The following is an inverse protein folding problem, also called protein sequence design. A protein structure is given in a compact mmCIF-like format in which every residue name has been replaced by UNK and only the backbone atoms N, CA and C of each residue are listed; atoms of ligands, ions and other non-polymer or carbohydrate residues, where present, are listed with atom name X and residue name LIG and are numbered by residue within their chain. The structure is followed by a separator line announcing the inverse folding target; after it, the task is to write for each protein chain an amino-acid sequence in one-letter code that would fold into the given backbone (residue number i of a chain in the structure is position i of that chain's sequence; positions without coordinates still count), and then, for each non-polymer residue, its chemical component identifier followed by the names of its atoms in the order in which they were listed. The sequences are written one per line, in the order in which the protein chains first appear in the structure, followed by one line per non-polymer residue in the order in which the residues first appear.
data_IF_714951776294
#
_entry.id   IF_714951776294
#
_cell.length_a   1.000
_cell.length_b   1.000
_cell.length_c   1.000
_cell.angle_alpha   90.00
_cell.angle_beta   90.00
_cell.angle_gamma   90.00
#
_symmetry.space_group_name_H-M   'P 1'
#
loop_
_entity.id
_entity.type
_entity.pdbx_description
1 polymer ?
#
# COMPACT_ATOMS: atom_id res chain seq x y z
N UNK A 1 -15.45 10.31 -16.92
CA UNK A 1 -14.33 10.07 -16.01
C UNK A 1 -14.14 10.01 -14.94
N UNK A 2 -14.23 8.40 -13.90
CA UNK A 2 -14.29 8.40 -12.64
C UNK A 2 -12.88 8.81 -11.69
N UNK A 3 -13.31 9.86 -11.44
CA UNK A 3 -12.41 10.54 -10.50
C UNK A 3 -12.24 10.27 -9.65
N UNK A 4 -13.05 8.91 -8.96
CA UNK A 4 -12.57 8.11 -7.92
C UNK A 4 -10.56 7.72 -8.66
N UNK A 5 -11.04 6.89 -9.60
CA UNK A 5 -9.84 6.16 -10.34
C UNK A 5 -8.49 6.68 -10.55
N UNK A 6 -8.29 8.32 -11.57
CA UNK A 6 -7.93 9.11 -11.06
C UNK A 6 -6.70 9.11 -10.06
N UNK A 7 -6.96 9.59 -8.86
CA UNK A 7 -7.01 9.71 -7.47
C UNK A 7 -6.34 8.98 -7.45
N UNK A 8 -6.57 7.90 -7.08
CA UNK A 8 -6.11 6.53 -6.77
C UNK A 8 -4.74 6.15 -7.31
N UNK A 9 -4.62 6.34 -8.76
CA UNK A 9 -3.15 6.42 -9.77
C UNK A 9 -2.16 7.20 -8.83
N UNK A 10 -2.89 8.66 -8.63
CA UNK A 10 -1.51 9.65 -8.18
C UNK A 10 -1.41 9.51 -7.24
N UNK A 11 -2.17 8.89 -5.81
CA UNK A 11 -1.35 8.43 -4.49
C UNK A 11 -0.76 6.93 -4.44
N UNK A 12 -0.90 6.49 -5.81
CA UNK A 12 0.35 5.08 -5.76
C UNK A 12 1.24 5.59 -6.53
N UNK A 13 1.33 6.60 -7.68
CA UNK A 13 2.53 6.75 -8.62
C UNK A 13 3.40 7.96 -7.46
N UNK A 14 2.96 9.00 -6.02
CA UNK A 14 3.53 9.73 -5.99
C UNK A 14 4.29 8.51 -4.29
N UNK A 15 3.18 7.55 -4.25
CA UNK A 15 3.57 6.39 -2.98
C UNK A 15 5.03 5.81 -3.86
N UNK A 16 5.20 5.13 -5.00
CA UNK A 16 6.27 4.40 -5.48
C UNK A 16 7.00 5.41 -5.91
N UNK A 17 7.01 6.27 -6.23
CA UNK A 17 8.28 7.39 -6.28
C UNK A 17 8.79 7.42 -5.15
N UNK A 18 8.48 7.71 -3.77
CA UNK A 18 9.13 8.01 -2.59
C UNK A 18 9.47 6.75 -1.99
N UNK A 19 9.14 5.80 -1.99
CA UNK A 19 9.41 4.07 -1.45
C UNK A 19 10.72 3.96 -2.85
N UNK A 20 10.66 4.44 -4.01
CA UNK A 20 11.92 4.40 -5.02
C UNK A 20 13.46 5.55 -4.44
N UNK A 21 12.73 6.44 -4.09
CA UNK A 21 13.66 7.17 -3.32
C UNK A 21 14.23 6.80 -1.71
N UNK A 22 13.62 6.30 -1.22
CA UNK A 22 14.12 5.17 0.01
C UNK A 22 15.13 4.32 -0.08
N UNK A 23 15.11 3.58 -1.68
CA UNK A 23 15.94 2.43 -2.18
C UNK A 23 15.02 1.28 -1.92
N UNK A 24 13.68 1.31 -1.98
CA UNK A 24 13.21 0.18 -2.15
C UNK A 24 13.07 -0.14 -3.53
N UNK A 25 13.20 -1.50 -3.88
CA UNK A 25 12.25 -2.01 -5.70
C UNK A 25 11.21 -2.22 -5.15
N UNK A 26 10.80 -1.87 -6.83
CA UNK A 26 9.24 -2.22 -6.44
C UNK A 26 9.45 -3.65 -7.19
N UNK A 27 8.29 -4.70 -6.69
CA UNK A 27 8.40 -5.61 -7.69
C UNK A 27 7.10 -6.30 -8.27
N UNK A 28 5.31 -5.12 -7.69
CA UNK A 28 4.49 -5.21 -8.21
C UNK A 28 3.69 -3.87 -7.91
N UNK A 29 2.80 -3.79 -8.66
CA UNK A 29 1.61 -2.28 -8.54
C UNK A 29 0.19 -3.44 -8.79
N UNK A 30 -0.78 -2.41 -8.40
CA UNK A 30 -1.89 -3.22 -9.00
C UNK A 30 -2.14 -4.89 -8.64
N UNK A 31 -1.38 -5.65 -7.81
CA UNK A 31 -1.23 -6.77 -7.39
C UNK A 31 -3.08 -7.58 -7.36
N UNK A 32 -3.97 -8.32 -8.09
CA UNK A 32 -5.08 -8.58 -8.06
C UNK A 32 -4.68 -10.71 -7.60
N UNK A 33 -5.57 -11.05 -6.94
CA UNK A 33 -5.72 -12.33 -6.38
C UNK A 33 -7.30 -12.29 -6.49
N UNK A 34 -7.98 -13.72 -6.23
CA UNK A 34 -9.30 -13.84 -5.56
C UNK A 34 -9.93 -13.74 -3.89
N UNK A 35 -8.39 -13.25 -3.52
CA UNK A 35 -8.95 -12.86 -2.25
C UNK A 35 -9.38 -11.35 -2.10
N UNK A 36 -8.15 -10.60 -2.85
CA UNK A 36 -8.21 -9.00 -2.65
C UNK A 36 -7.48 -8.64 -3.44
N UNK A 37 -6.69 -7.38 -3.33
CA UNK A 37 -5.57 -6.76 -3.95
C UNK A 37 -4.41 -6.00 -2.81
N UNK A 38 -3.63 -5.90 -3.23
CA UNK A 38 -2.18 -5.53 -3.10
C UNK A 38 -1.81 -3.99 -4.14
N UNK A 39 -1.53 -2.80 -3.46
CA UNK A 39 -1.69 -1.41 -4.25
C UNK A 39 -0.13 -1.64 -4.68
N UNK A 40 0.88 -1.97 -3.58
CA UNK A 40 1.94 -1.98 -4.03
C UNK A 40 2.94 -2.90 -3.24
N UNK A 41 3.37 -3.84 -3.73
CA UNK A 41 4.47 -4.85 -3.44
C UNK A 41 5.59 -4.45 -3.70
N UNK A 42 6.68 -4.06 -2.78
CA UNK A 42 8.49 -3.75 -2.44
C UNK A 42 8.98 -4.27 -1.76
N UNK A 43 10.49 -4.40 -2.23
CA UNK A 43 11.54 -5.04 -1.50
C UNK A 43 12.56 -4.25 -1.22
N UNK A 44 13.40 -4.02 0.04
CA UNK A 44 14.90 -3.74 0.75
C UNK A 44 15.41 -4.78 0.57
N UNK A 45 16.73 -4.11 1.05
CA UNK A 45 17.84 -5.35 1.89
C UNK A 45 16.98 -6.64 3.21
N UNK A 46 15.87 -5.72 3.74
CA UNK A 46 15.47 -6.99 4.93
C UNK A 46 14.08 -7.55 4.94
N UNK A 47 13.23 -6.56 4.16
CA UNK A 47 11.61 -6.60 4.05
C UNK A 47 11.27 -6.90 2.91
N UNK A 48 10.27 -7.81 2.59
CA UNK A 48 9.07 -7.71 1.67
C UNK A 48 7.95 -6.63 1.95
N UNK A 49 7.58 -5.57 1.33
CA UNK A 49 6.44 -4.86 1.72
C UNK A 49 5.33 -5.13 0.97
N UNK A 50 3.97 -4.94 1.60
CA UNK A 50 2.76 -5.01 0.53
C UNK A 50 2.20 -3.90 1.77
N UNK A 51 1.92 -2.99 0.63
CA UNK A 51 1.54 -1.44 1.11
C UNK A 51 -0.03 -1.60 0.17
N UNK A 52 -1.05 -1.09 1.32
CA UNK A 52 -2.15 -0.24 1.01
C UNK A 52 -2.05 1.22 0.72
N UNK A 53 -2.71 1.46 -0.15
CA UNK A 53 -2.54 3.12 -0.47
C UNK A 53 -3.70 4.14 -0.42
N UNK A 54 -4.27 5.05 0.59
CA UNK A 54 -4.86 5.54 0.94
C UNK A 54 -5.23 6.90 0.69
N UNK A 55 -5.72 7.22 -0.60
CA UNK A 55 -5.57 8.72 -1.07
C UNK A 55 -7.11 9.04 -0.71
N UNK A 56 -6.87 10.51 0.08
CA UNK A 56 -7.67 11.13 0.23
C UNK A 56 -7.85 12.96 -0.21
N UNK A 57 -9.16 13.67 -0.24
CA UNK A 57 -8.47 15.01 -0.91
C UNK A 57 -8.62 15.63 0.77
N UNK A 58 -7.81 16.96 0.64
CA UNK A 58 -7.72 17.31 1.83
C UNK A 58 -9.01 18.07 2.62
N UNK A 59 -10.04 18.39 1.60
CA UNK A 59 -11.50 19.47 1.75
C UNK A 59 -12.30 18.37 1.90
N UNK A 60 -12.06 16.42 2.52
CA UNK A 60 -12.68 15.51 2.92
C UNK A 60 -12.66 15.92 4.16
N UNK A 61 -11.97 16.66 5.30
CA UNK A 61 -12.17 17.03 6.68
C UNK A 61 -11.96 15.41 7.50
N UNK A 62 -11.75 14.22 7.17
CA UNK A 62 -11.36 13.47 7.88
C UNK A 62 -10.06 13.11 7.81
N UNK A 63 -9.50 13.01 8.54
CA UNK A 63 -8.07 12.90 8.95
C UNK A 63 -7.70 11.37 8.41
N UNK A 64 -6.57 11.09 7.41
CA UNK A 64 -5.98 10.09 6.64
C UNK A 64 -5.75 8.56 7.88
N UNK A 65 -7.56 8.02 8.45
CA UNK A 65 -7.28 7.21 9.17
C UNK A 65 -6.66 5.92 8.72
N UNK A 66 -5.26 5.67 9.43
CA UNK A 66 -4.30 5.22 8.75
C UNK A 66 -4.55 3.40 9.09
N UNK A 67 -5.79 2.88 9.84
CA UNK A 67 -5.66 1.67 10.62
C UNK A 67 -6.80 0.67 9.60
N UNK A 68 -5.86 0.03 9.06
CA UNK A 68 -6.58 -1.21 8.02
C UNK A 68 -7.83 -1.90 8.96
N UNK A 69 -8.54 -1.62 8.65
CA UNK A 69 -9.90 -2.91 9.24
C UNK A 69 -9.56 -4.23 8.99
N UNK A 70 -10.06 -4.82 10.12
CA UNK A 70 -9.67 -6.48 10.45
C UNK A 70 -9.67 -7.50 9.30
N UNK A 71 -11.21 -7.12 8.33
CA UNK A 71 -11.85 -7.60 7.40
C UNK A 71 -10.29 -7.54 6.05
N UNK A 72 -10.12 -5.96 6.07
CA UNK A 72 -8.80 -5.92 5.32
C UNK A 72 -7.69 -6.68 5.22
N UNK A 73 -7.37 -6.43 6.30
CA UNK A 73 -5.70 -7.27 6.98
C UNK A 73 -6.39 -8.77 6.62
N UNK A 74 -7.49 -9.11 6.93
CA UNK A 74 -7.35 -10.78 6.69
C UNK A 74 -7.16 -10.63 4.75
N UNK A 75 -7.37 -10.31 4.04
CA UNK A 75 -7.33 -9.64 2.65
C UNK A 75 -5.90 -9.52 2.34
N UNK A 76 -5.69 -8.81 2.74
CA UNK A 76 -4.31 -8.46 2.83
C UNK A 76 -3.37 -9.89 3.13
N UNK A 77 -3.23 -10.34 3.78
CA UNK A 77 -2.69 -11.55 3.90
C UNK A 77 -2.92 -12.73 3.49
N UNK A 78 -3.88 -13.03 3.24
CA UNK A 78 -4.48 -14.02 1.91
C UNK A 78 -3.69 -13.68 0.01
N UNK A 79 -3.31 -12.32 0.05
CA UNK A 79 -3.59 -11.89 -1.22
C UNK A 79 -1.92 -11.84 -1.14
N UNK A 80 -1.31 -11.69 0.04
CA UNK A 80 0.49 -11.96 0.00
C UNK A 80 1.13 -13.12 -0.04
N UNK A 81 0.09 -13.95 1.02
CA UNK A 81 0.58 -15.32 1.02
C UNK A 81 0.58 -16.56 -0.44
N UNK A 82 -0.91 -15.96 -1.63
CA UNK A 82 -0.59 -16.49 -2.75
C UNK A 82 0.72 -15.78 -3.37
N UNK A 83 0.86 -14.68 -3.06
CA UNK A 83 1.69 -13.71 -4.02
C UNK A 83 3.63 -14.42 -3.59
N UNK A 84 3.38 -14.96 -2.01
CA UNK A 84 4.85 -15.28 -1.73
C UNK A 84 4.70 -16.74 -2.24
N UNK A 85 3.95 -17.52 -2.45
CA UNK A 85 3.95 -19.08 -2.87
C UNK A 85 4.32 -18.98 -4.52
N UNK A 86 3.84 -17.98 -4.94
CA UNK A 86 4.40 -17.62 -6.40
C UNK A 86 6.02 -17.20 -7.02
N UNK A 87 6.04 -16.24 -5.67
CA UNK A 87 7.50 -15.31 -5.79
C UNK A 87 8.01 -15.57 -4.57
N UNK A 88 8.51 -16.89 -4.31
CA UNK A 88 9.15 -17.08 -2.93
C UNK A 88 9.98 -16.53 -2.54
N UNK A 89 10.57 -15.77 -1.57
CA UNK A 89 11.01 -14.47 -0.92
C UNK A 89 11.97 -14.56 0.75
N UNK A 90 13.05 -14.72 0.88
CA UNK A 90 13.79 -15.02 1.97
C UNK A 90 13.38 -13.57 2.97
N UNK A 91 12.80 -12.37 2.08
CA UNK A 91 12.57 -11.09 3.10
C UNK A 91 11.87 -11.33 3.81
N UNK A 92 11.93 -10.74 5.06
CA UNK A 92 10.52 -10.95 6.30
C UNK A 92 9.13 -10.00 5.90
N UNK A 93 8.29 -10.80 5.32
CA UNK A 93 7.11 -9.77 5.47
C UNK A 93 6.71 -8.94 5.85
N UNK A 94 5.89 -7.60 5.51
CA UNK A 94 5.80 -6.38 6.51
C UNK A 94 4.94 -6.09 5.51
N UNK A 95 3.40 -5.13 6.04
CA UNK A 95 2.30 -4.69 5.78
C UNK A 95 2.33 -3.08 6.58
N UNK A 96 2.41 -2.35 5.27
CA UNK A 96 2.64 -0.78 5.77
C UNK A 96 1.26 -0.25 5.01
N UNK A 97 1.13 1.26 5.54
CA UNK A 97 0.26 1.90 4.81
C UNK A 97 0.86 3.32 4.26
N UNK A 98 -0.02 3.85 3.16
CA UNK A 98 0.88 5.15 2.50
C UNK A 98 -1.00 5.67 2.46
N UNK A 99 -0.52 6.76 3.49
CA UNK A 99 -1.67 7.81 3.33
C UNK A 99 -1.63 9.12 2.63
N UNK A 100 -2.15 9.74 1.23
CA UNK A 100 -1.81 10.36 0.40
C UNK A 100 -3.23 11.44 0.41
N UNK A 101 -2.85 12.85 0.66
CA UNK A 101 -3.70 13.99 0.70
C UNK A 101 -3.56 14.37 -0.75
N UNK A 102 -4.57 14.84 -1.56
CA UNK A 102 -4.49 15.82 -2.34
C UNK A 102 -5.28 16.96 -2.26
N UNK A 103 -4.44 18.34 -2.77
CA UNK A 103 -4.96 19.03 -2.74
C UNK A 103 -5.95 19.18 -4.26
N UNK A 104 -6.54 20.87 -4.28
CA UNK A 104 -7.37 21.18 -5.35
C UNK A 104 -6.96 20.52 -6.95
N UNK A 105 -6.02 20.52 -7.92
CA UNK A 105 -5.91 20.01 -8.96
C UNK A 105 -5.12 18.77 -8.68
N UNK A 106 -5.73 17.90 -7.75
CA UNK A 106 -4.78 16.47 -7.57
C UNK A 106 -3.39 16.50 -6.84
N UNK A 107 -3.00 17.80 -6.21
CA UNK A 107 -1.72 17.93 -5.92
C UNK A 107 -1.34 16.78 -4.92
N UNK A 108 -0.49 16.27 -4.34
CA UNK A 108 -0.19 16.07 -3.54
C UNK A 108 0.38 16.83 -2.40
N UNK A 109 -0.26 17.22 -1.15
CA UNK A 109 -0.17 18.00 -0.28
C UNK A 109 0.02 17.44 1.11
N UNK A 110 -0.03 15.98 1.54
CA UNK A 110 0.53 15.90 2.37
C UNK A 110 0.86 14.41 2.17
N UNK A 111 1.80 13.38 2.59
CA UNK A 111 1.97 12.05 2.75
C UNK A 111 2.62 11.16 4.31
N UNK A 112 1.82 10.62 4.21
CA UNK A 112 2.13 9.85 5.66
C UNK A 112 2.35 7.95 5.41
N UNK A 113 3.81 7.70 5.99
CA UNK A 113 3.71 6.35 5.37
C UNK A 113 4.25 5.32 6.81
N UNK A 114 3.25 4.82 7.54
CA UNK A 114 3.25 3.90 8.55
C UNK A 114 3.82 2.25 8.38
N UNK A 115 5.06 2.19 8.44
CA UNK A 115 5.39 0.89 8.52
C UNK A 115 5.11 0.16 9.53
N UNK A 116 4.93 -1.06 9.41
CA UNK A 116 4.61 -2.48 9.95
C UNK A 116 2.90 -1.74 10.23
N UNK A 117 1.84 -1.02 10.26
CA UNK A 117 0.98 -1.18 10.01
C UNK A 117 -0.37 -2.14 10.52
N UNK A 118 0.39 -3.10 10.38
CA UNK A 118 -0.56 -4.23 11.40
C UNK A 118 0.10 -5.69 11.19
N UNK A 119 0.35 -6.51 12.03
CA UNK A 119 0.62 -7.87 12.42
C UNK A 119 -0.16 -9.11 11.64
N UNK A 120 0.93 -9.80 11.04
CA UNK A 120 0.61 -10.96 10.02
C UNK A 120 0.10 -11.91 11.18
N UNK A 121 -0.45 -11.96 12.38
CA UNK A 121 -0.35 -12.96 13.26
C UNK A 121 -0.88 -14.22 12.63
N UNK A 122 -0.48 -15.54 12.75
CA UNK A 122 -0.68 -16.68 12.65
C UNK A 122 -1.18 -16.95 10.88
N UNK A 123 -0.90 -16.25 10.44
CA UNK A 123 -0.91 -17.18 9.11
C UNK A 123 0.70 -16.99 8.72
N UNK A 124 1.95 -16.26 8.46
CA UNK A 124 3.40 -16.59 7.38
C UNK A 124 4.39 -17.23 8.82
#
# INVERSE_FOLDING_TARGET
MNKTGERGAVGEDFTVSRLKARGYQILARNYHTCYGEIDIIAATARYIVFVEVKTRMASSGVAPEEAVTPTKQKRLLKTALLYLQKYPSPLQPRFDVAGVLLGEENQVVAFRYTANAFEGEGFL
#
